data_IF_733308302912
#
_entry.id   IF_733308302912
#
_cell.length_a   1.000
_cell.length_b   1.000
_cell.length_c   1.000
_cell.angle_alpha   90.00
_cell.angle_beta   90.00
_cell.angle_gamma   90.00
#
_symmetry.space_group_name_H-M   'P 1'
#
loop_
_entity.id
_entity.type
_entity.pdbx_description
1 polymer ?
#
# COMPACT_ATOMS: atom_id res chain seq x y z
N UNK A 1 35.55 7.16 -11.80
CA UNK A 1 35.64 6.00 -13.24
C UNK A 1 36.37 7.04 -14.51
N UNK A 2 37.39 6.71 -14.98
CA UNK A 2 37.67 7.14 -16.12
C UNK A 2 37.28 6.58 -17.32
N UNK A 3 36.15 7.48 -17.99
CA UNK A 3 36.08 6.52 -19.01
C UNK A 3 37.44 6.37 -20.21
N UNK A 4 37.51 5.70 -20.63
CA UNK A 4 38.38 5.75 -21.49
C UNK A 4 37.52 5.22 -22.84
N UNK A 5 37.60 6.30 -23.85
CA UNK A 5 36.98 5.91 -25.52
C UNK A 5 37.92 5.15 -26.52
N UNK A 6 37.79 3.85 -26.91
CA UNK A 6 38.65 3.45 -27.41
C UNK A 6 38.31 3.89 -28.94
N UNK A 7 39.73 4.78 -29.52
CA UNK A 7 39.74 5.29 -30.49
C UNK A 7 40.08 6.44 -30.95
N UNK A 8 40.12 6.98 -31.95
CA UNK A 8 40.63 8.81 -32.38
C UNK A 8 39.49 9.24 -31.72
N UNK A 9 39.83 10.22 -31.14
CA UNK A 9 38.81 11.30 -30.92
C UNK A 9 37.75 12.16 -32.06
N UNK A 10 36.98 11.50 -32.48
CA UNK A 10 36.17 12.60 -33.38
C UNK A 10 34.40 13.12 -32.80
N UNK A 11 34.61 14.16 -32.71
CA UNK A 11 33.49 15.09 -32.01
C UNK A 11 32.26 14.59 -32.82
N UNK A 12 32.27 14.07 -33.91
CA UNK A 12 30.32 13.31 -34.28
C UNK A 12 30.51 12.37 -33.79
N UNK A 13 31.28 11.16 -32.69
CA UNK A 13 31.21 10.22 -32.31
C UNK A 13 30.69 10.91 -30.51
N UNK A 14 31.46 11.26 -30.29
CA UNK A 14 31.49 11.46 -28.85
C UNK A 14 30.23 12.68 -28.67
N UNK A 15 29.27 13.07 -29.43
CA UNK A 15 28.39 14.10 -28.33
C UNK A 15 26.94 12.91 -28.27
N UNK A 16 26.97 12.34 -29.41
CA UNK A 16 26.15 11.29 -29.45
C UNK A 16 26.51 10.62 -28.42
N UNK A 17 27.50 9.35 -27.85
CA UNK A 17 27.85 9.02 -27.17
C UNK A 17 28.01 9.33 -25.23
N UNK A 18 28.03 10.42 -25.38
CA UNK A 18 27.45 10.88 -23.78
C UNK A 18 26.27 11.61 -24.60
N UNK A 19 25.63 11.67 -25.02
CA UNK A 19 24.05 12.34 -24.70
C UNK A 19 23.22 10.78 -24.44
N UNK A 20 23.81 9.75 -25.15
CA UNK A 20 23.20 8.33 -25.22
C UNK A 20 23.44 8.00 -24.10
N UNK A 21 24.62 7.85 -23.26
CA UNK A 21 24.78 7.27 -21.66
C UNK A 21 24.54 8.31 -20.82
N UNK A 22 24.31 9.80 -20.52
CA UNK A 22 24.11 10.62 -19.44
C UNK A 22 23.30 10.05 -18.60
N UNK A 23 22.68 9.20 -18.64
CA UNK A 23 21.61 7.81 -17.50
C UNK A 23 22.03 6.57 -17.71
N UNK A 24 22.22 6.24 -16.64
CA UNK A 24 22.58 4.78 -16.14
C UNK A 24 21.55 4.15 -16.80
N UNK A 25 22.20 2.77 -17.63
CA UNK A 25 20.64 2.12 -18.36
C UNK A 25 20.05 1.37 -17.46
N UNK A 26 20.65 0.68 -16.31
CA UNK A 26 20.05 0.34 -14.89
C UNK A 26 19.62 1.55 -13.60
N UNK A 27 18.28 1.95 -13.54
CA UNK A 27 17.76 2.41 -12.46
C UNK A 27 18.14 2.22 -11.12
N UNK A 28 18.75 2.79 -10.78
CA UNK A 28 18.68 2.18 -9.56
C UNK A 28 17.13 3.27 -8.81
N UNK A 29 16.49 2.67 -7.71
CA UNK A 29 15.15 2.72 -7.29
C UNK A 29 15.17 2.60 -5.92
N UNK A 30 14.56 3.31 -5.22
CA UNK A 30 13.86 3.10 -3.29
C UNK A 30 12.66 3.33 -3.30
N UNK A 31 12.36 3.31 -1.80
CA UNK A 31 11.23 2.90 -1.71
C UNK A 31 10.13 4.31 -1.55
N UNK A 32 11.61 4.96 -1.71
CA UNK A 32 10.54 6.75 -1.72
C UNK A 32 10.33 6.92 -3.43
N UNK A 33 11.40 6.19 -4.51
CA UNK A 33 11.25 6.85 -5.90
C UNK A 33 11.02 5.67 -6.62
N UNK A 34 10.80 4.36 -5.85
CA UNK A 34 9.76 3.20 -6.79
C UNK A 34 8.62 3.42 -7.40
N UNK A 35 7.53 4.04 -6.88
CA UNK A 35 6.23 4.21 -7.02
C UNK A 35 6.38 5.65 -8.32
N UNK A 36 6.65 6.60 -7.69
CA UNK A 36 6.84 7.62 -8.72
C UNK A 36 7.45 7.46 -9.92
N UNK A 37 8.73 6.48 -9.76
CA UNK A 37 8.68 6.28 -11.48
C UNK A 37 8.21 4.90 -12.01
N UNK A 38 7.52 3.80 -11.28
CA UNK A 38 7.12 2.53 -12.25
C UNK A 38 5.34 3.02 -12.22
N UNK A 39 5.18 3.64 -11.44
CA UNK A 39 3.32 4.28 -10.94
C UNK A 39 2.99 2.37 -10.86
N UNK A 40 3.50 1.47 -10.61
CA UNK A 40 2.73 -0.23 -10.58
C UNK A 40 2.41 -0.12 -9.54
N UNK A 41 1.56 1.03 -8.69
CA UNK A 41 -0.25 0.28 -7.89
C UNK A 41 -1.11 1.09 -8.76
N UNK A 42 -1.28 1.87 -9.39
CA UNK A 42 -1.95 2.57 -10.60
C UNK A 42 -2.40 1.99 -11.94
N UNK A 43 -1.43 0.86 -11.94
CA UNK A 43 -1.34 0.02 -13.50
C UNK A 43 -1.17 1.45 -14.88
N UNK A 44 -1.09 2.53 -14.27
CA UNK A 44 -0.32 3.84 -15.44
C UNK A 44 1.11 3.78 -15.50
N UNK A 45 1.41 2.36 -15.33
CA UNK A 45 2.98 2.40 -15.60
C UNK A 45 3.53 3.22 -16.35
N UNK A 46 4.61 3.71 -16.13
CA UNK A 46 5.41 4.92 -17.53
C UNK A 46 6.60 4.00 -18.49
N UNK A 47 5.38 2.84 -18.66
CA UNK A 47 7.00 1.86 -19.59
C UNK A 47 6.50 0.47 -19.12
N UNK A 48 6.79 -0.57 -19.11
CA UNK A 48 6.82 -2.12 -18.49
C UNK A 48 8.04 -1.76 -17.75
N UNK A 49 8.19 -2.35 -16.59
CA UNK A 49 9.75 -2.44 -15.26
C UNK A 49 9.96 -3.71 -15.32
N UNK A 50 11.35 -4.04 -15.44
CA UNK A 50 11.98 -5.07 -15.23
C UNK A 50 13.03 -5.11 -13.63
N UNK A 51 12.55 -5.28 -12.54
CA UNK A 51 13.63 -5.02 -11.68
C UNK A 51 13.82 -5.94 -10.63
N UNK A 52 15.46 -5.61 -10.79
CA UNK A 52 16.25 -6.78 -9.95
C UNK A 52 16.71 -6.30 -8.19
N UNK A 53 15.40 -6.95 -7.02
CA UNK A 53 15.90 -6.82 -5.63
C UNK A 53 16.91 -7.81 -5.45
N UNK A 54 18.03 -7.01 -4.68
CA UNK A 54 19.28 -7.06 -4.63
C UNK A 54 19.55 -7.28 -3.15
N UNK A 55 20.69 -7.38 -2.35
CA UNK A 55 21.08 -6.97 -0.91
C UNK A 55 22.87 -7.01 -1.16
N UNK A 56 23.40 -6.18 -0.34
CA UNK A 56 24.56 -5.88 -0.43
C UNK A 56 25.42 -6.79 0.06
N UNK A 57 25.23 -7.47 1.30
CA UNK A 57 25.99 -8.67 1.24
C UNK A 57 25.81 -9.96 0.80
N UNK A 58 25.32 -9.82 -0.44
CA UNK A 58 25.15 -10.92 -1.21
C UNK A 58 26.18 -11.04 -2.14
N UNK A 59 27.08 -12.06 -2.22
CA UNK A 59 27.85 -12.54 -3.66
C UNK A 59 27.63 -13.03 -4.76
N UNK A 60 26.83 -13.47 -4.86
CA UNK A 60 25.38 -13.93 -6.20
C UNK A 60 25.41 -12.66 -6.56
N UNK A 61 24.62 -11.81 -5.98
CA UNK A 61 23.53 -10.68 -6.74
C UNK A 61 25.17 -10.11 -7.32
N UNK A 62 25.82 -9.71 -6.59
CA UNK A 62 27.46 -8.93 -6.99
C UNK A 62 27.77 -9.00 -8.76
N UNK A 63 27.60 -10.76 -8.84
CA UNK A 63 28.17 -11.08 -9.68
C UNK A 63 26.96 -10.46 -11.38
N UNK A 64 25.69 -10.69 -10.21
CA UNK A 64 24.79 -10.43 -11.38
C UNK A 64 24.34 -8.87 -11.75
N UNK A 65 25.23 -7.95 -10.98
CA UNK A 65 24.86 -6.52 -10.99
C UNK A 65 25.27 -6.36 -12.51
N UNK A 66 26.64 -6.83 -13.08
CA UNK A 66 27.14 -6.67 -14.43
C UNK A 66 26.35 -7.28 -15.59
N UNK A 67 25.63 -8.26 -15.53
CA UNK A 67 24.90 -9.26 -16.41
C UNK A 67 23.58 -8.75 -16.59
N UNK A 68 22.89 -7.30 -15.35
CA UNK A 68 21.61 -6.89 -15.11
C UNK A 68 22.13 -5.43 -15.86
N UNK A 69 22.68 -4.97 -16.10
CA UNK A 69 23.51 -3.23 -17.71
C UNK A 69 23.55 -3.96 -18.31
N UNK A 70 24.08 -5.48 -19.14
CA UNK A 70 23.50 -5.95 -20.38
C UNK A 70 22.50 -6.17 -20.70
N UNK A 71 21.35 -6.50 -19.74
CA UNK A 71 20.03 -6.99 -19.89
C UNK A 71 19.19 -5.66 -20.11
N UNK A 72 19.76 -4.83 -19.26
CA UNK A 72 19.39 -3.16 -19.71
C UNK A 72 19.79 -2.41 -20.71
N UNK A 73 20.60 -2.98 -21.37
CA UNK A 73 20.85 -2.82 -22.47
C UNK A 73 20.71 -3.31 -24.03
N UNK A 74 20.09 -4.31 -23.47
CA UNK A 74 19.43 -5.22 -24.57
C UNK A 74 17.75 -5.10 -24.82
N UNK A 75 17.54 -4.42 -23.35
CA UNK A 75 15.91 -4.00 -23.38
C UNK A 75 15.82 -2.43 -23.41
N UNK A 76 17.05 -1.69 -23.61
CA UNK A 76 16.24 -0.10 -23.63
C UNK A 76 15.57 -0.02 -24.79
N UNK A 77 14.79 1.17 -24.42
CA UNK A 77 13.75 1.73 -25.02
C UNK A 77 12.76 0.44 -25.58
N UNK A 78 12.11 -0.46 -24.42
CA UNK A 78 11.55 -1.02 -24.54
C UNK A 78 10.72 -1.03 -23.31
N UNK A 79 11.72 -1.83 -22.61
CA UNK A 79 11.43 -2.16 -20.85
C UNK A 79 12.61 -1.19 -19.89
N UNK A 80 11.73 -0.61 -19.68
CA UNK A 80 12.86 -0.39 -18.30
C UNK A 80 13.64 -0.93 -17.28
N UNK A 81 14.57 -1.10 -17.12
CA UNK A 81 15.54 -1.96 -16.17
C UNK A 81 15.97 -1.50 -15.12
N UNK A 82 15.58 -1.68 -13.82
CA UNK A 82 16.12 -1.11 -12.42
C UNK A 82 16.41 -2.39 -11.41
N UNK A 83 17.34 -1.76 -10.75
CA UNK A 83 17.43 -2.92 -9.47
C UNK A 83 17.27 -1.84 -7.91
N UNK A 84 16.74 -2.61 -7.28
CA UNK A 84 16.56 -2.03 -5.69
C UNK A 84 17.08 -2.94 -4.45
N UNK A 85 17.87 -2.29 -3.77
CA UNK A 85 18.76 -2.82 -2.50
C UNK A 85 17.37 -3.45 -1.57
N UNK A 86 16.66 -4.47 -1.34
CA UNK A 86 16.29 -5.19 -0.70
C UNK A 86 16.64 -5.02 1.08
N UNK A 87 17.99 -4.63 1.27
CA UNK A 87 18.23 -4.73 2.70
C UNK A 87 18.35 -3.21 3.50
N UNK A 88 18.51 -2.42 2.50
CA UNK A 88 18.49 -0.98 2.72
C UNK A 88 17.50 -0.31 1.89
N UNK A 89 18.03 0.59 1.28
CA UNK A 89 16.84 1.90 1.10
C UNK A 89 15.42 1.01 -0.13
N UNK A 90 15.50 0.06 -0.28
CA UNK A 90 14.09 -0.68 -0.69
C UNK A 90 13.47 -1.96 -0.02
N UNK A 91 13.68 -1.84 1.10
CA UNK A 91 13.37 -2.96 2.74
C UNK A 91 11.50 -2.73 2.34
N UNK A 92 11.61 -1.81 2.41
CA UNK A 92 9.95 -1.53 2.20
C UNK A 92 9.10 -2.22 1.40
N UNK A 93 9.51 -2.01 -0.05
CA UNK A 93 9.49 -2.06 -1.48
C UNK A 93 9.36 -3.48 -1.50
N UNK A 94 10.32 -4.36 -1.02
CA UNK A 94 10.97 -5.76 -1.14
C UNK A 94 9.81 -6.29 -0.06
N UNK A 95 9.44 -5.69 0.93
CA UNK A 95 8.25 -6.45 1.91
C UNK A 95 6.87 -6.39 1.19
N UNK A 96 6.86 -5.58 0.50
CA UNK A 96 5.36 -5.33 -0.17
C UNK A 96 4.77 -6.69 -1.20
N UNK A 97 6.76 -6.63 -2.11
CA UNK A 97 6.32 -7.41 -2.70
C UNK A 97 6.51 -9.15 -2.28
N UNK A 98 6.43 -9.19 -0.75
CA UNK A 98 6.77 -10.54 -0.51
C UNK A 98 8.45 -11.30 -1.18
N UNK A 99 9.30 -10.36 -1.36
CA UNK A 99 10.89 -10.54 -1.42
C UNK A 99 11.67 -11.25 -0.94
N UNK A 100 11.36 -12.34 0.09
CA UNK A 100 11.93 -13.39 1.22
C UNK A 100 13.12 -14.13 0.56
N UNK A 101 13.42 -14.00 -0.81
CA UNK A 101 14.73 -14.21 -1.21
C UNK A 101 15.53 -13.63 -2.28
N UNK A 102 17.06 -13.29 -2.07
CA UNK A 102 17.81 -12.88 -3.23
C UNK A 102 18.92 -13.64 -4.03
N UNK A 103 19.09 -13.12 -5.29
CA UNK A 103 18.56 -11.87 -5.78
C UNK A 103 16.71 -12.94 -6.19
N UNK A 104 15.78 -11.46 -6.34
CA UNK A 104 14.62 -12.09 -6.75
C UNK A 104 14.34 -10.99 -8.41
N UNK A 105 13.84 -11.99 -9.21
CA UNK A 105 13.36 -10.84 -10.63
C UNK A 105 12.25 -10.63 -10.51
N UNK A 106 11.38 -9.25 -10.99
CA UNK A 106 10.15 -9.05 -11.00
C UNK A 106 9.67 -8.37 -12.44
N UNK A 107 8.90 -8.33 -13.16
CA UNK A 107 8.85 -7.85 -14.42
C UNK A 107 6.72 -7.37 -14.05
N UNK A 108 7.14 -5.84 -14.18
CA UNK A 108 5.65 -5.09 -14.05
C UNK A 108 5.35 -4.79 -15.19
N UNK A 109 4.01 -5.15 -15.59
CA UNK A 109 3.36 -4.50 -16.75
C UNK A 109 1.80 -4.72 -16.18
N UNK A 110 1.10 -3.43 -16.60
CA UNK A 110 -0.10 -3.39 -16.59
C UNK A 110 -1.15 -3.69 -15.72
N UNK A 111 -0.36 -3.18 -14.18
CA UNK A 111 -0.89 -3.37 -12.97
C UNK A 111 -0.58 -5.05 -12.14
N UNK A 112 0.06 -5.67 -13.13
CA UNK A 112 0.61 -7.10 -12.83
C UNK A 112 2.13 -7.53 -12.53
N UNK A 113 2.49 -8.19 -11.79
CA UNK A 113 3.34 -8.19 -11.46
C UNK A 113 3.79 -9.93 -11.70
N UNK A 114 4.86 -9.90 -12.28
CA UNK A 114 5.52 -11.41 -13.00
C UNK A 114 6.66 -12.10 -12.25
N UNK A 115 6.87 -12.89 -11.80
CA UNK A 115 7.97 -13.00 -11.09
C UNK A 115 8.64 -14.27 -11.77
N UNK A 116 10.09 -14.16 -11.78
CA UNK A 116 11.00 -14.51 -13.09
C UNK A 116 11.62 -15.97 -12.16
N UNK A 117 11.11 -17.32 -12.78
CA UNK A 117 11.08 -18.54 -12.08
C UNK A 117 11.90 -19.44 -12.65
N UNK A 118 12.62 -19.38 -14.19
CA UNK A 118 13.38 -19.50 -14.47
C UNK A 118 14.91 -20.19 -14.32
N UNK A 119 15.43 -21.00 -14.42
CA UNK A 119 16.78 -22.07 -13.58
C UNK A 119 17.75 -21.44 -14.05
N UNK A 120 17.35 -20.44 -15.64
CA UNK A 120 18.81 -20.12 -16.35
C UNK A 120 18.82 -18.30 -16.15
N UNK A 121 20.28 -18.13 -15.65
CA UNK A 121 19.99 -16.76 -14.99
C UNK A 121 21.34 -15.67 -16.28
N UNK A 122 20.33 -16.19 -17.58
CA UNK A 122 21.78 -15.60 -18.83
C UNK A 122 20.71 -14.37 -19.38
N UNK A 123 21.69 -13.43 -19.84
CA UNK A 123 20.77 -12.26 -20.56
C UNK A 123 19.85 -12.34 -21.74
N UNK A 124 20.29 -13.43 -22.15
CA UNK A 124 19.07 -13.79 -23.24
C UNK A 124 17.79 -14.30 -22.75
N UNK A 125 17.62 -15.10 -21.49
CA UNK A 125 16.46 -15.45 -20.67
C UNK A 125 16.06 -14.35 -19.99
N UNK A 126 16.50 -13.54 -19.64
CA UNK A 126 15.67 -12.13 -19.06
C UNK A 126 15.45 -12.05 -20.21
N UNK A 127 16.07 -11.54 -21.02
CA UNK A 127 15.18 -10.69 -22.24
C UNK A 127 14.02 -11.19 -22.86
N UNK A 128 14.23 -12.44 -23.15
CA UNK A 128 13.25 -13.83 -23.92
C UNK A 128 11.78 -13.67 -22.68
N UNK A 129 12.38 -13.43 -21.49
CA UNK A 129 11.11 -13.05 -20.07
C UNK A 129 10.50 -11.69 -20.22
N UNK A 130 11.28 -10.75 -20.55
CA UNK A 130 10.34 -9.61 -20.60
C UNK A 130 9.76 -9.12 -21.91
N UNK A 131 10.08 -9.88 -23.07
CA UNK A 131 9.72 -9.95 -24.26
C UNK A 131 8.07 -10.90 -24.21
N UNK A 132 8.11 -11.79 -23.90
CA UNK A 132 7.36 -12.63 -24.57
C UNK A 132 6.80 -13.64 -23.31
N UNK A 133 7.63 -14.60 -22.32
CA UNK A 133 7.81 -15.16 -21.79
C UNK A 133 6.98 -15.29 -20.14
N UNK A 134 6.50 -14.12 -19.63
CA UNK A 134 6.35 -13.36 -19.03
C UNK A 134 4.79 -13.96 -18.98
N UNK A 135 3.96 -14.12 -20.32
CA UNK A 135 2.61 -14.53 -20.35
C UNK A 135 2.26 -16.14 -19.56
N UNK A 136 3.66 -16.61 -19.72
CA UNK A 136 3.59 -18.38 -19.21
C UNK A 136 3.31 -18.44 -17.79
N UNK A 137 4.17 -17.41 -17.05
CA UNK A 137 4.75 -16.72 -15.73
C UNK A 137 2.95 -16.70 -15.39
N UNK A 138 2.59 -17.21 -13.87
CA UNK A 138 1.11 -16.34 -12.76
C UNK A 138 1.66 -15.09 -12.95
N UNK A 139 0.73 -14.11 -13.17
CA UNK A 139 0.96 -12.81 -13.02
C UNK A 139 0.03 -12.48 -11.96
N UNK A 140 0.50 -11.70 -10.68
CA UNK A 140 -0.09 -11.65 -9.92
C UNK A 140 -0.33 -9.96 -9.84
N UNK A 141 -2.07 -9.33 -9.29
CA UNK A 141 -1.94 -8.38 -9.35
C UNK A 141 -0.81 -7.83 -8.21
N UNK A 142 -0.47 -6.36 -8.62
CA UNK A 142 0.36 -5.29 -7.47
C UNK A 142 -0.33 -5.11 -6.50
N UNK A 143 0.92 -5.57 -5.34
CA UNK A 143 -0.01 -5.21 -3.96
C UNK A 143 -0.19 -3.53 -4.02
N UNK A 144 -1.52 -3.65 -3.14
CA UNK A 144 -1.34 -1.76 -3.30
C UNK A 144 -0.84 -1.18 -1.83
N UNK A 145 -0.19 -0.18 -2.09
CA UNK A 145 0.62 0.59 -0.84
C UNK A 145 -0.15 0.60 0.02
N UNK A 146 0.05 0.21 0.78
CA UNK A 146 -0.21 0.99 2.37
C UNK A 146 -0.43 2.34 2.41
N UNK A 147 -1.53 2.86 3.00
CA UNK A 147 -1.94 4.30 2.46
C UNK A 147 -1.02 5.01 3.85
N UNK A 148 -0.59 5.94 3.62
CA UNK A 148 0.08 6.73 5.31
C UNK A 148 -1.20 6.74 6.25
N UNK A 149 -2.37 6.65 5.85
CA UNK A 149 -3.54 6.94 6.97
C UNK A 149 -4.28 5.04 7.10
N UNK A 150 -3.84 3.83 6.32
CA UNK A 150 -3.99 2.69 6.99
C UNK A 150 -3.37 2.29 8.54
N UNK A 151 -2.30 2.62 8.68
CA UNK A 151 -1.95 2.66 9.97
C UNK A 151 -2.17 3.92 11.35
N UNK A 152 -2.90 4.61 10.93
CA UNK A 152 -3.70 5.47 11.65
C UNK A 152 -5.31 4.64 11.82
N UNK A 153 -6.00 4.06 11.00
CA UNK A 153 -6.92 3.48 10.61
C UNK A 153 -7.50 2.29 11.53
N UNK A 154 -5.96 1.51 11.76
CA UNK A 154 -5.86 0.06 12.28
C UNK A 154 -5.49 0.49 13.84
N UNK A 155 -4.76 1.57 14.04
CA UNK A 155 -4.65 1.96 15.06
C UNK A 155 -6.10 2.79 15.85
N UNK A 156 -6.80 2.90 14.91
CA UNK A 156 -8.47 3.46 15.66
C UNK A 156 -9.36 2.53 15.58
N UNK A 157 -8.81 0.78 14.74
CA UNK A 157 -10.14 0.27 14.50
C UNK A 157 -9.42 -1.02 16.02
N UNK A 158 -8.27 -0.89 16.34
CA UNK A 158 -7.58 -1.39 18.00
C UNK A 158 -8.46 -0.74 18.56
N UNK A 159 -8.38 0.69 18.85
CA UNK A 159 -8.96 1.28 20.00
C UNK A 159 -10.45 1.28 19.94
N UNK A 160 -10.93 0.82 18.79
CA UNK A 160 -12.75 0.78 19.11
C UNK A 160 -12.98 -0.65 19.84
N UNK A 161 -11.92 -2.10 18.83
CA UNK A 161 -12.09 -3.19 19.99
C UNK A 161 -11.98 -3.36 21.14
N UNK A 162 -11.09 -2.71 21.50
CA UNK A 162 -10.43 -2.43 22.94
C UNK A 162 -11.70 -1.37 23.62
N UNK A 163 -12.14 -0.45 23.42
CA UNK A 163 -13.12 0.15 24.04
C UNK A 163 -14.60 -0.84 24.21
N UNK A 164 -14.88 -1.14 22.70
CA UNK A 164 -15.92 -2.10 23.40
C UNK A 164 -15.77 -3.49 24.06
N UNK A 165 -14.20 -3.87 24.14
CA UNK A 165 -14.38 -5.09 24.40
C UNK A 165 -14.29 -4.40 26.11
N UNK A 166 -13.69 -3.60 26.75
CA UNK A 166 -13.46 -2.85 28.01
C UNK A 166 -14.86 -2.61 28.43
N UNK A 167 -15.78 -1.83 27.76
CA UNK A 167 -17.32 -1.35 27.95
C UNK A 167 -18.09 -3.15 27.91
N UNK A 168 -17.90 -3.95 27.68
CA UNK A 168 -18.55 -5.34 27.95
C UNK A 168 -17.84 -5.77 28.77
N UNK A 169 -16.67 -5.93 29.65
CA UNK A 169 -16.06 -7.02 30.66
C UNK A 169 -16.38 -5.91 31.67
N UNK A 170 -16.79 -4.89 31.67
CA UNK A 170 -16.85 -3.78 32.71
C UNK A 170 -17.91 -3.95 33.20
N UNK A 171 -19.48 -4.41 31.75
CA UNK A 171 -20.36 -4.64 32.34
C UNK A 171 -21.01 -5.61 32.75
N UNK A 172 -20.10 -7.42 32.17
CA UNK A 172 -19.94 -8.01 32.82
C UNK A 172 -19.85 -8.70 34.22
N UNK A 173 -18.53 -7.72 34.77
CA UNK A 173 -18.24 -7.91 35.73
C UNK A 173 -18.64 -6.96 36.83
N UNK A 174 -19.73 -6.15 36.74
CA UNK A 174 -20.43 -4.95 37.44
C UNK A 174 -22.13 -5.10 37.15
N UNK A 175 -22.79 -6.56 37.27
CA UNK A 175 -23.97 -6.62 36.80
C UNK A 175 -25.33 -5.60 37.48
N UNK A 176 -24.45 -5.07 38.61
CA UNK A 176 -25.40 -3.80 38.91
C UNK A 176 -25.86 -2.58 38.23
N UNK A 177 -24.73 -2.02 37.32
CA UNK A 177 -24.57 -1.20 36.56
C UNK A 177 -25.60 -0.96 35.64
N UNK A 178 -25.79 -2.09 35.20
CA UNK A 178 -26.78 -2.06 34.24
C UNK A 178 -28.11 -1.49 35.11
N UNK A 179 -28.44 -2.32 36.43
CA UNK A 179 -29.64 -1.64 37.38
C UNK A 179 -30.09 -0.01 37.45
N UNK A 180 -28.80 0.49 37.34
CA UNK A 180 -28.47 1.86 37.70
C UNK A 180 -29.25 2.56 36.05
N UNK A 181 -28.93 2.20 35.04
CA UNK A 181 -29.28 2.37 33.92
C UNK A 181 -30.87 2.75 34.11
N UNK A 182 -31.61 1.37 34.23
CA UNK A 182 -32.53 1.34 33.93
C UNK A 182 -34.11 1.38 35.12
N UNK A 183 -33.05 1.96 36.76
CA UNK A 183 -33.36 2.76 37.51
C UNK A 183 -33.74 3.89 37.03
N UNK A 184 -32.43 4.61 36.84
CA UNK A 184 -32.20 5.99 36.40
C UNK A 184 -33.65 6.44 35.61
N UNK A 185 -33.06 5.57 34.56
CA UNK A 185 -33.87 6.23 33.12
C UNK A 185 -35.71 5.89 33.18
N UNK A 186 -35.84 4.77 34.77
CA UNK A 186 -37.10 4.08 34.58
C UNK A 186 -37.65 5.50 35.51
N UNK A 187 -37.12 6.01 36.44
CA UNK A 187 -37.84 7.43 37.52
C UNK A 187 -37.62 8.82 36.69
N UNK A 188 -37.28 8.74 35.67
CA UNK A 188 -37.28 9.97 34.92
C UNK A 188 -38.51 9.39 34.13
N UNK A 189 -38.72 8.82 33.12
CA UNK A 189 -39.75 8.16 32.43
C UNK A 189 -40.83 8.26 33.32
N UNK A 190 -40.81 7.68 34.55
CA UNK A 190 -42.12 7.76 35.28
C UNK A 190 -42.46 9.50 35.82
N UNK A 191 -41.28 10.08 36.39
CA UNK A 191 -42.07 11.37 36.58
C UNK A 191 -42.46 12.10 35.17
N UNK A 192 -41.67 11.91 33.96
CA UNK A 192 -42.48 12.60 33.03
C UNK A 192 -44.05 12.14 32.58
N UNK A 193 -44.10 11.18 32.75
CA UNK A 193 -45.34 9.95 32.75
C UNK A 193 -46.49 10.61 33.78
N UNK A 194 -45.84 11.14 35.09
CA UNK A 194 -46.81 11.80 36.50
C UNK A 194 -47.04 13.25 35.98
N UNK A 195 -46.14 13.67 35.50
CA UNK A 195 -46.32 15.09 34.61
C UNK A 195 -47.19 15.67 33.50
N UNK A 196 -47.29 14.40 32.77
CA UNK A 196 -48.30 14.51 31.72
C UNK A 196 -49.51 14.28 32.47
N UNK A 197 -49.71 13.04 33.18
CA UNK A 197 -51.33 13.07 33.20
C UNK A 197 -51.80 13.81 34.52
N UNK A 198 -50.69 14.80 34.84
CA UNK A 198 -50.99 16.19 36.16
C UNK A 198 -51.53 17.29 35.26
N UNK A 199 -51.09 17.05 34.32
CA UNK A 199 -51.28 18.07 32.94
C UNK A 199 -52.68 18.14 32.29
N UNK A 200 -52.52 16.81 32.06
CA UNK A 200 -53.78 16.25 31.43
C UNK A 200 -54.99 16.42 32.19
N UNK A 201 -55.01 16.24 33.71
CA UNK A 201 -56.11 16.28 34.69
C UNK A 201 -56.23 17.83 34.70
N UNK A 202 -55.49 18.65 34.95
CA UNK A 202 -55.49 20.76 35.04
C UNK A 202 -56.22 20.48 33.76
N UNK A 203 -56.28 20.80 32.31
CA UNK A 203 -57.17 21.00 31.44
C UNK A 203 -58.25 20.39 31.81
N UNK A 204 -58.71 19.05 32.10
CA UNK A 204 -60.00 18.93 31.78
C UNK A 204 -60.88 19.49 33.08
N UNK A 205 -60.23 20.03 34.22
CA UNK A 205 -61.22 20.73 35.41
C UNK A 205 -61.00 22.15 35.16
N UNK A 206 -60.18 22.71 34.35
CA UNK A 206 -60.48 24.16 33.69
C UNK A 206 -61.58 24.74 32.89
N UNK A 207 -61.48 22.85 31.75
CA UNK A 207 -63.31 23.28 30.97
C UNK A 207 -63.78 22.89 31.73
N UNK A 208 -64.43 22.13 33.04
CA UNK A 208 -65.25 21.85 33.30
C UNK A 208 -66.23 23.42 34.06
N UNK A 209 -65.00 23.78 34.66
CA UNK A 209 -65.42 25.02 35.51
C UNK A 209 -65.85 26.28 34.61
N UNK A 210 -65.14 26.28 33.62
CA UNK A 210 -65.57 27.25 32.62
C UNK A 210 -67.10 27.22 32.28
N UNK A 211 -67.67 25.80 32.23
CA UNK A 211 -68.78 25.15 31.44
C UNK A 211 -69.78 25.75 32.78
N UNK A 212 -69.39 25.15 33.74
CA UNK A 212 -70.60 25.91 34.76
C UNK A 212 -71.05 27.17 35.00
N UNK A 213 -69.32 28.13 34.10
CA UNK A 213 -69.68 29.60 34.30
C UNK A 213 -70.85 29.99 33.30
N UNK A 214 -71.46 29.34 32.29
CA UNK A 214 -72.04 29.80 31.29
C UNK A 214 -73.26 29.18 31.19
N UNK A 215 -74.11 28.30 32.07
CA UNK A 215 -75.22 28.14 32.22
C UNK A 215 -75.50 28.80 33.34
#
# INVERSE_FOLDING_TARGET
MKIYIVGAPDENEIYPFFENNQKPVVKELNDKIFEHMTQAATGATTGDWFVMFYGASCVECQRLHALWEGVGAKLRGRVNVARVDASLAGAQTAKRFHVDKLPTFLFFRLGKVYKYALPKTDIKSFVSFAQDWYKNAKGEPVPLLASPFDEVVDWTVEMIKYSVSFGLDILSKYPWIWQIGIGGFGLVALTAIIALIKAGRTSVTKDTKKEKKRK
#
